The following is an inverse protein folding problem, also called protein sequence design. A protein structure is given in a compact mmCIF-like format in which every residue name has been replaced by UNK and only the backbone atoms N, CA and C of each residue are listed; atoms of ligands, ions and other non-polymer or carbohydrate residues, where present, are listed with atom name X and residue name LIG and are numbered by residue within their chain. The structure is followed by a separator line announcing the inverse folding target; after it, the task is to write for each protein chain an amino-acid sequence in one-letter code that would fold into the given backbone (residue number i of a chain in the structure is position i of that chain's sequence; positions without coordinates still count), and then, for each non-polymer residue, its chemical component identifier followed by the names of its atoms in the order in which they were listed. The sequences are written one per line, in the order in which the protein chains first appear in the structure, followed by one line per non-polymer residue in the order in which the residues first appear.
data_IF_726694051324
#
_entry.id   IF_726694051324
#
_cell.length_a   1.000
_cell.length_b   1.000
_cell.length_c   1.000
_cell.angle_alpha   90.00
_cell.angle_beta   90.00
_cell.angle_gamma   90.00
#
_symmetry.space_group_name_H-M   'P 1'
#
loop_
_entity.id
_entity.type
_entity.pdbx_description
1 polymer ?
#
# COMPACT_ATOMS: atom_id res chain seq x y z
N UNK A 1 -7.87 -4.89 -12.90
CA UNK A 1 -6.88 -5.18 -11.62
C UNK A 1 -7.00 -4.04 -10.74
N UNK A 2 -7.37 -2.88 -10.86
CA UNK A 2 -7.40 -1.94 -10.30
C UNK A 2 -9.12 -1.54 -9.29
N UNK A 3 -9.90 -2.58 -9.42
CA UNK A 3 -11.21 -2.74 -9.04
C UNK A 3 -11.05 -2.25 -7.07
N UNK A 4 -10.62 -2.92 -7.03
CA UNK A 4 -10.38 -2.62 -5.42
C UNK A 4 -9.92 -1.58 -4.84
N UNK A 5 -9.40 -0.88 -5.53
CA UNK A 5 -8.74 0.73 -5.18
C UNK A 5 -10.01 1.90 -5.50
N UNK A 6 -10.68 1.28 -6.22
CA UNK A 6 -11.82 2.27 -7.29
C UNK A 6 -13.22 1.56 -6.22
N UNK A 7 -13.12 1.00 -5.55
CA UNK A 7 -14.53 0.35 -4.74
C UNK A 7 -13.96 1.25 -2.97
N UNK A 8 -12.58 1.35 -3.06
CA UNK A 8 -12.43 2.35 -1.48
C UNK A 8 -13.24 3.70 -1.29
N UNK A 9 -13.94 4.04 -0.19
CA UNK A 9 -14.55 5.14 0.11
C UNK A 9 -13.66 6.11 0.22
N UNK A 10 -14.01 7.37 -0.60
CA UNK A 10 -13.30 8.39 -1.28
C UNK A 10 -11.82 8.89 -0.68
N UNK A 11 -11.98 9.36 0.73
CA UNK A 11 -11.44 9.58 1.98
C UNK A 11 -10.22 8.27 2.19
N UNK A 12 -10.53 7.20 1.96
CA UNK A 12 -9.33 6.19 2.07
C UNK A 12 -8.96 6.41 0.63
N UNK A 13 -9.23 6.19 -0.26
CA UNK A 13 -8.87 6.21 -1.86
C UNK A 13 -8.01 6.57 -2.20
N UNK A 14 -8.43 8.46 -1.88
CA UNK A 14 -7.49 9.79 -1.79
C UNK A 14 -6.43 9.95 -1.05
N UNK A 15 -6.75 9.42 -0.32
CA UNK A 15 -5.12 9.33 1.19
C UNK A 15 -4.34 8.27 0.49
N UNK A 16 -4.82 7.07 0.00
CA UNK A 16 -3.94 5.85 -0.24
C UNK A 16 -3.01 6.50 -1.49
N UNK A 17 -3.84 6.83 -2.58
CA UNK A 17 -3.13 7.87 -3.48
C UNK A 17 -1.98 8.31 -3.16
N UNK A 18 -2.86 9.73 -2.45
CA UNK A 18 -1.13 10.83 -1.89
C UNK A 18 -0.22 9.99 -1.58
N UNK A 19 -0.28 8.82 -0.63
CA UNK A 19 0.42 7.99 0.22
C UNK A 19 1.48 7.20 -0.75
N UNK A 20 0.54 6.27 -1.85
CA UNK A 20 1.35 5.75 -2.71
C UNK A 20 2.81 6.73 -3.62
N UNK A 21 2.61 7.86 -4.04
CA UNK A 21 2.87 8.88 -4.63
C UNK A 21 4.08 9.30 -4.10
N UNK A 22 3.67 9.85 -2.71
CA UNK A 22 5.17 10.16 -1.69
C UNK A 22 5.87 8.79 -1.70
N UNK A 23 5.57 7.67 -1.28
CA UNK A 23 6.58 6.25 -1.59
C UNK A 23 7.35 6.33 -2.49
N UNK A 24 6.59 6.38 -3.80
CA UNK A 24 7.60 6.34 -4.77
C UNK A 24 8.18 7.14 -5.05
N UNK A 25 8.34 8.23 -4.82
CA UNK A 25 9.39 9.41 -4.91
C UNK A 25 10.36 8.88 -3.52
N UNK A 26 10.09 8.70 -2.67
CA UNK A 26 11.18 8.16 -1.70
C UNK A 26 11.73 6.77 -2.13
N UNK A 27 11.04 6.07 -2.86
CA UNK A 27 12.07 5.17 -3.43
C UNK A 27 12.82 5.53 -4.33
N UNK A 28 12.23 6.60 -5.27
CA UNK A 28 13.60 6.77 -6.65
C UNK A 28 14.29 7.54 -6.04
N UNK A 29 14.57 8.14 -4.85
CA UNK A 29 15.81 8.65 -3.93
C UNK A 29 16.96 7.66 -3.23
N UNK A 30 18.21 7.56 -4.20
CA UNK A 30 18.86 6.45 -3.44
C UNK A 30 19.77 6.96 -1.76
N UNK A 31 19.48 8.40 -1.87
CA UNK A 31 20.17 8.54 -0.15
C UNK A 31 19.13 7.94 0.61
N UNK A 32 17.79 7.56 0.59
CA UNK A 32 16.65 7.04 1.32
C UNK A 32 17.14 5.69 1.92
N UNK A 33 17.65 5.02 0.80
CA UNK A 33 17.86 3.54 0.25
C UNK A 33 16.77 2.81 0.94
N UNK A 34 15.51 3.22 0.46
CA UNK A 34 14.48 2.37 1.12
C UNK A 34 13.75 1.94 -0.76
N UNK A 35 14.37 0.69 -1.10
CA UNK A 35 13.41 0.16 -2.61
C UNK A 35 11.87 0.01 -2.08
N UNK A 36 10.93 -0.47 -2.76
CA UNK A 36 9.55 -0.37 -2.64
C UNK A 36 9.29 -1.56 -2.27
N UNK A 37 10.26 -2.63 -2.16
CA UNK A 37 10.24 -3.95 -1.24
C UNK A 37 10.12 -3.50 0.02
N UNK A 38 11.31 -2.99 0.37
CA UNK A 38 11.23 -2.56 2.14
C UNK A 38 10.19 -1.34 2.26
N UNK A 39 9.58 -0.53 1.36
CA UNK A 39 8.53 0.00 1.47
C UNK A 39 7.66 -0.56 2.01
N UNK A 40 7.29 -1.17 1.20
CA UNK A 40 5.80 -2.50 1.47
C UNK A 40 6.29 -3.05 2.78
N UNK A 41 6.84 -4.11 2.87
CA UNK A 41 7.36 -4.34 4.21
C UNK A 41 6.61 -3.74 5.68
N UNK A 42 7.27 -2.42 5.75
CA UNK A 42 6.95 -1.82 6.87
C UNK A 42 5.67 -0.94 6.78
N UNK A 43 5.09 -0.48 5.43
CA UNK A 43 3.40 0.32 5.26
C UNK A 43 2.50 -0.82 5.93
N UNK A 44 3.24 -2.19 4.74
CA UNK A 44 1.69 -3.32 4.71
C UNK A 44 0.82 -3.23 5.80
N UNK A 45 1.26 -3.23 7.22
CA UNK A 45 0.76 -3.81 8.42
C UNK A 45 -0.27 -2.22 8.82
N UNK A 46 0.07 -1.25 8.31
CA UNK A 46 0.04 0.10 8.91
C UNK A 46 -1.56 0.28 7.93
N UNK A 47 -1.05 0.27 6.56
CA UNK A 47 -2.16 0.46 5.34
C UNK A 47 -3.21 -0.86 5.35
N UNK A 48 -2.80 -1.55 5.19
CA UNK A 48 -3.51 -3.04 5.11
C UNK A 48 -4.38 -3.22 5.83
N UNK A 49 -3.90 -3.42 6.99
CA UNK A 49 -3.93 -4.32 8.35
C UNK A 49 -4.38 -5.53 7.78
N UNK A 50 -5.04 -5.48 9.31
CA UNK A 50 -5.30 -7.10 9.72
C UNK A 50 -6.58 -7.70 9.23
N UNK A 51 -6.92 -8.56 8.45
CA UNK A 51 -8.34 -9.38 7.95
C UNK A 51 -9.25 -9.59 8.93
N UNK A 52 -8.96 -9.62 10.63
CA UNK A 52 -9.46 -9.73 11.88
C UNK A 52 -9.15 -8.78 12.67
N UNK A 53 -10.41 -8.28 13.70
CA UNK A 53 -10.17 -7.20 14.82
C UNK A 53 -9.35 -7.41 15.81
N UNK A 54 -8.76 -8.63 15.60
CA UNK A 54 -7.88 -8.81 17.03
C UNK A 54 -6.31 -9.74 15.91
N UNK A 55 -5.25 -9.44 16.07
CA UNK A 55 -4.19 -9.76 15.70
C UNK A 55 -4.31 -11.93 16.58
N UNK A 56 -4.38 -11.64 17.73
CA UNK A 56 -4.24 -12.76 17.97
C UNK A 56 -5.13 -14.19 17.59
N UNK A 57 -6.08 -13.15 17.06
CA UNK A 57 -7.65 -14.37 16.31
C UNK A 57 -6.91 -14.45 15.06
N UNK A 58 -5.87 -14.18 14.18
CA UNK A 58 -5.31 -14.57 13.11
C UNK A 58 -4.98 -15.90 12.93
N UNK A 59 -5.62 -16.89 12.37
CA UNK A 59 -5.43 -18.43 11.82
C UNK A 59 -3.94 -18.93 11.72
N UNK A 60 -2.92 -18.13 10.54
CA UNK A 60 -1.67 -17.94 10.45
C UNK A 60 -1.07 -16.70 10.48
N UNK A 61 -1.06 -16.21 11.05
CA UNK A 61 0.23 -15.13 10.84
C UNK A 61 1.11 -14.62 9.82
N UNK A 62 1.62 -16.00 9.40
CA UNK A 62 2.88 -15.55 8.47
C UNK A 62 2.47 -15.41 6.94
N UNK A 63 1.48 -16.16 6.78
CA UNK A 63 0.51 -16.14 5.78
C UNK A 63 -0.07 -14.79 5.25
N UNK A 64 -0.71 -14.57 6.73
CA UNK A 64 -1.25 -12.68 7.02
C UNK A 64 -0.72 -12.11 6.40
N UNK A 65 0.76 -11.84 6.76
CA UNK A 65 2.03 -11.10 6.87
C UNK A 65 2.31 -11.04 5.33
N UNK A 66 2.53 -11.91 5.07
CA UNK A 66 3.15 -12.02 3.19
C UNK A 66 2.14 -11.60 2.73
N UNK A 67 0.74 -12.02 2.41
CA UNK A 67 -0.69 -10.92 1.78
C UNK A 67 -0.43 -9.88 2.15
N UNK A 68 -0.36 -9.04 2.98
CA UNK A 68 -0.44 -7.81 3.30
C UNK A 68 0.66 -7.03 2.67
N UNK A 69 2.20 -7.87 2.71
CA UNK A 69 3.07 -7.36 1.95
C UNK A 69 3.02 -7.39 0.76
N UNK A 70 2.52 -8.55 0.18
CA UNK A 70 2.20 -8.70 -1.15
C UNK A 70 1.20 -7.55 -1.70
N UNK A 71 0.27 -6.96 -1.20
CA UNK A 71 -0.80 -6.03 -1.28
C UNK A 71 -0.03 -4.89 -1.61
N UNK A 72 0.47 -4.48 -0.57
CA UNK A 72 1.52 -3.33 -1.15
C UNK A 72 2.50 -3.01 -1.92
N UNK A 73 3.09 -4.01 -1.74
CA UNK A 73 3.80 -3.95 -3.42
C UNK A 73 3.09 -4.18 -4.46
N UNK A 74 2.23 -4.40 -4.45
CA UNK A 74 1.46 -4.41 -6.05
C UNK A 74 0.54 -2.82 -5.55
N UNK A 75 0.37 -2.31 -4.86
CA UNK A 75 -0.19 -0.80 -4.62
C UNK A 75 1.09 0.02 -4.95
N UNK A 76 2.06 -0.14 -4.60
CA UNK A 76 3.32 0.17 -4.66
C UNK A 76 3.68 0.05 -6.42
N UNK A 77 3.90 -0.32 -6.86
CA UNK A 77 3.91 -0.64 -8.12
C UNK A 77 3.36 -0.42 -9.22
N UNK A 78 2.13 0.31 -8.87
CA UNK A 78 1.23 0.75 -10.32
C UNK A 78 1.76 1.92 -10.71
N UNK A 79 1.79 2.40 -11.84
CA UNK A 79 2.16 3.82 -12.16
C UNK A 79 1.63 5.11 -11.81
N UNK A 80 2.85 5.61 -11.05
CA UNK A 80 2.05 7.17 -10.74
C UNK A 80 1.08 7.93 -11.24
N UNK A 81 1.26 8.35 -12.86
CA UNK A 81 -0.72 8.57 -13.51
C UNK A 81 -2.00 8.30 -13.01
N UNK A 82 -1.70 6.36 -12.96
CA UNK A 82 -2.67 6.06 -12.42
C UNK A 82 -3.75 6.60 -10.95
N UNK A 83 -2.30 7.00 -9.94
CA UNK A 83 -2.43 7.65 -8.81
C UNK A 83 -2.72 8.99 -8.86
N UNK A 84 -2.30 10.00 -10.07
CA UNK A 84 -2.53 11.45 -10.42
C UNK A 84 -3.87 11.54 -10.90
N UNK A 85 -4.48 10.60 -11.47
CA UNK A 85 -5.77 10.73 -11.93
C UNK A 85 -6.78 10.91 -10.69
N UNK A 86 -5.93 9.58 -9.38
CA UNK A 86 -7.22 10.07 -8.84
C UNK A 86 -7.55 11.19 -7.76
N UNK A 87 -6.59 11.82 -7.59
CA UNK A 87 -6.45 12.98 -6.73
C UNK A 87 -7.01 14.76 -7.34
N UNK A 88 -7.53 14.27 -8.49
CA UNK A 88 -7.77 15.91 -9.63
C UNK A 88 -6.79 16.90 -8.92
N UNK A 89 -5.22 16.87 -9.70
CA UNK A 89 -4.59 17.70 -9.35
C UNK A 89 -4.35 18.52 -11.03
#
# INVERSE_FOLDING_TARGET
MWQAVTQLPPANRDTLAALVLHLQTVAAHPEAKMPLSNLARVFAPTVVGCSVNDMASVPNLLLEMEQQNQVMETLLSLPADYWNQLLNV
#
